data_IF_585553013206
#
_entry.id   IF_585553013206
#
_cell.length_a   1.000
_cell.length_b   1.000
_cell.length_c   1.000
_cell.angle_alpha   90.00
_cell.angle_beta   90.00
_cell.angle_gamma   90.00
#
_symmetry.space_group_name_H-M   'P 1'
#
loop_
_entity.id
_entity.type
_entity.pdbx_description
1 polymer ?
#
# COMPACT_ATOMS: atom_id res chain seq x y z
N UNK A 1 -25.44 -13.89 -4.66
CA UNK A 1 -23.85 -14.68 -5.11
C UNK A 1 -23.11 -13.20 -5.05
N UNK A 2 -22.39 -13.15 -3.70
CA UNK A 2 -21.85 -11.02 -3.67
C UNK A 2 -20.87 -11.18 -4.06
N UNK A 3 -19.81 -12.46 -4.69
CA UNK A 3 -18.84 -12.48 -5.66
C UNK A 3 -19.07 -12.20 -7.44
N UNK A 4 -19.96 -12.87 -7.60
CA UNK A 4 -20.45 -13.16 -8.57
C UNK A 4 -20.93 -11.23 -8.77
N UNK A 5 -22.12 -10.83 -8.15
CA UNK A 5 -22.63 -9.55 -8.22
C UNK A 5 -20.96 -8.34 -8.35
N UNK A 6 -20.00 -8.34 -7.61
CA UNK A 6 -19.17 -7.51 -7.59
C UNK A 6 -18.35 -8.22 -9.16
N UNK A 7 -18.07 -9.07 -9.26
CA UNK A 7 -17.41 -9.64 -10.67
C UNK A 7 -18.39 -9.26 -11.90
N UNK A 8 -19.71 -9.31 -12.03
CA UNK A 8 -20.84 -8.99 -12.66
C UNK A 8 -20.91 -7.47 -12.81
N UNK A 9 -20.57 -6.79 -11.85
CA UNK A 9 -20.65 -5.27 -11.87
C UNK A 9 -19.21 -4.90 -12.56
N UNK A 10 -17.64 -5.26 -12.18
CA UNK A 10 -16.87 -5.40 -12.97
C UNK A 10 -16.76 -5.62 -14.26
N UNK A 11 -17.68 -6.32 -14.48
CA UNK A 11 -17.58 -7.18 -16.12
C UNK A 11 -18.35 -6.18 -16.78
N UNK A 12 -19.89 -5.24 -16.42
CA UNK A 12 -20.61 -4.15 -16.44
C UNK A 12 -20.04 -3.25 -16.62
N UNK A 13 -18.83 -2.87 -16.16
CA UNK A 13 -18.31 -1.77 -16.18
C UNK A 13 -17.15 -1.76 -17.42
N UNK A 14 -16.67 -2.91 -17.89
CA UNK A 14 -15.83 -2.78 -19.02
C UNK A 14 -16.85 -2.85 -20.12
N UNK A 15 -18.77 -3.02 -20.27
CA UNK A 15 -19.43 -2.77 -20.88
C UNK A 15 -19.75 -1.59 -20.61
N UNK A 16 -19.26 -0.58 -20.19
CA UNK A 16 -19.58 0.69 -19.69
C UNK A 16 -19.18 1.55 -21.49
N UNK A 17 -18.02 1.11 -21.91
CA UNK A 17 -17.97 1.76 -22.97
C UNK A 17 -18.84 1.96 -24.75
N UNK A 18 -19.88 0.52 -24.16
CA UNK A 18 -20.17 0.48 -25.18
C UNK A 18 -22.05 0.79 -25.36
N UNK A 19 -22.37 0.93 -24.35
CA UNK A 19 -23.93 0.84 -24.11
C UNK A 19 -24.47 2.46 -23.71
N UNK A 20 -23.81 3.07 -23.88
CA UNK A 20 -24.88 4.67 -23.33
C UNK A 20 -26.06 4.59 -22.19
N UNK A 21 -25.55 3.73 -20.76
CA UNK A 21 -26.05 3.31 -20.19
C UNK A 21 -26.03 3.26 -18.70
N UNK A 22 -25.18 4.41 -18.52
CA UNK A 22 -24.35 4.53 -17.32
C UNK A 22 -25.08 4.93 -15.97
N UNK A 23 -25.99 5.65 -16.23
CA UNK A 23 -26.83 5.84 -14.71
C UNK A 23 -27.23 4.92 -14.15
N UNK A 24 -27.62 3.82 -15.16
CA UNK A 24 -28.13 2.41 -15.00
C UNK A 24 -26.92 1.46 -14.46
N UNK A 25 -25.86 1.58 -14.83
CA UNK A 25 -24.94 0.92 -14.12
C UNK A 25 -24.28 1.38 -12.79
N UNK A 26 -24.61 2.96 -12.79
CA UNK A 26 -24.30 3.77 -11.35
C UNK A 26 -25.13 3.63 -10.36
N UNK A 27 -26.26 3.57 -10.70
CA UNK A 27 -27.64 2.78 -9.81
C UNK A 27 -26.98 1.30 -8.99
N UNK A 28 -26.98 0.49 -10.21
CA UNK A 28 -26.01 -1.33 -10.20
C UNK A 28 -25.03 -0.77 -9.10
N UNK A 29 -24.48 -0.03 -9.33
CA UNK A 29 -23.10 -0.30 -8.43
C UNK A 29 -23.83 0.32 -7.01
N UNK A 30 -24.16 0.88 -6.84
CA UNK A 30 -24.47 2.21 -5.83
C UNK A 30 -25.26 0.66 -4.69
N UNK A 31 -26.31 0.03 -5.47
CA UNK A 31 -26.85 -1.39 -4.85
C UNK A 31 -25.97 -2.31 -4.29
N UNK A 32 -25.11 -2.23 -4.76
CA UNK A 32 -23.80 -3.75 -4.81
C UNK A 32 -23.04 -3.02 -3.71
N UNK A 33 -22.63 -1.58 -3.69
CA UNK A 33 -22.02 -0.92 -2.08
C UNK A 33 -22.77 -1.72 -0.62
N UNK A 34 -24.16 -1.06 -1.42
CA UNK A 34 -24.96 -0.82 0.23
C UNK A 34 -25.50 -2.33 0.47
N UNK A 35 -25.14 -3.23 -0.36
CA UNK A 35 -25.37 -4.80 -0.27
C UNK A 35 -23.93 -5.82 0.08
N UNK A 36 -23.35 -5.23 0.11
CA UNK A 36 -21.78 -6.02 0.40
C UNK A 36 -21.82 -6.34 1.63
N UNK A 37 -22.06 -8.23 1.29
CA UNK A 37 -21.72 -8.96 2.25
C UNK A 37 -20.52 -9.25 2.92
N UNK A 38 -19.89 -9.28 4.06
CA UNK A 38 -19.19 -9.95 4.73
C UNK A 38 -18.05 -10.91 4.24
N UNK A 39 -18.82 -11.45 3.51
CA UNK A 39 -17.72 -12.62 2.18
C UNK A 39 -17.33 -12.59 1.34
N UNK A 40 -17.75 -10.60 0.64
CA UNK A 40 -16.84 -10.48 -0.41
C UNK A 40 -15.15 -10.03 -0.25
N UNK A 41 -15.09 -10.78 -1.32
CA UNK A 41 -13.24 -9.99 -1.50
C UNK A 41 -13.11 -8.91 -1.81
N UNK A 42 -12.39 -8.65 -0.86
CA UNK A 42 -11.90 -6.73 -0.74
C UNK A 42 -10.52 -6.51 -2.21
N UNK A 43 -9.86 -7.49 -2.87
CA UNK A 43 -9.38 -7.38 -4.11
C UNK A 43 -10.51 -7.00 -5.22
N UNK A 44 -11.40 -7.93 -5.42
CA UNK A 44 -12.56 -7.85 -6.41
C UNK A 44 -13.23 -6.43 -6.61
N UNK A 45 -13.17 -5.98 -5.36
CA UNK A 45 -13.86 -4.67 -4.42
C UNK A 45 -13.21 -3.24 -5.02
N UNK A 46 -11.74 -3.74 -4.79
CA UNK A 46 -10.63 -2.49 -5.35
C UNK A 46 -10.29 -2.45 -6.55
N UNK A 47 -10.31 -3.62 -7.21
CA UNK A 47 -10.44 -3.81 -8.76
C UNK A 47 -11.51 -3.10 -9.26
N UNK A 48 -13.01 -3.28 -9.06
CA UNK A 48 -14.25 -2.71 -9.63
C UNK A 48 -14.14 -0.83 -9.52
N UNK A 49 -13.82 -0.44 -7.86
CA UNK A 49 -13.73 0.68 -7.79
C UNK A 49 -12.25 1.23 -8.50
N UNK A 50 -11.24 0.93 -8.92
CA UNK A 50 -10.17 1.55 -9.68
C UNK A 50 -10.94 1.52 -10.88
N UNK A 51 -11.95 0.00 -11.66
CA UNK A 51 -12.30 0.71 -13.19
C UNK A 51 -13.13 1.72 -13.00
N UNK A 52 -14.17 1.70 -12.54
CA UNK A 52 -15.66 2.88 -12.07
C UNK A 52 -14.46 3.66 -11.99
N UNK A 53 -13.63 4.72 -11.03
CA UNK A 53 -13.22 5.60 -10.94
C UNK A 53 -12.24 6.24 -12.05
N UNK A 54 -12.11 5.34 -12.67
CA UNK A 54 -11.21 5.53 -14.19
C UNK A 54 -11.91 6.07 -15.48
N UNK A 55 -13.22 5.41 -15.05
CA UNK A 55 -14.28 5.11 -16.19
C UNK A 55 -14.87 6.59 -16.50
N UNK A 56 -15.01 6.98 -14.80
CA UNK A 56 -16.19 8.31 -14.84
C UNK A 56 -15.06 9.15 -14.23
N UNK A 57 -13.71 9.47 -14.51
CA UNK A 57 -12.81 10.66 -14.62
C UNK A 57 -12.52 10.65 -15.94
N UNK A 58 -12.31 9.60 -17.05
CA UNK A 58 -12.46 9.78 -18.18
C UNK A 58 -13.51 10.40 -19.26
N UNK A 59 -14.85 10.36 -18.44
CA UNK A 59 -16.06 11.21 -19.07
C UNK A 59 -16.65 12.13 -18.40
N UNK A 60 -16.55 12.32 -17.45
CA UNK A 60 -16.87 13.43 -16.48
C UNK A 60 -16.28 14.09 -15.81
N UNK A 61 -14.80 13.90 -15.98
CA UNK A 61 -13.70 14.69 -15.07
C UNK A 61 -13.85 14.59 -13.51
N UNK A 62 -12.49 14.85 -13.10
CA UNK A 62 -12.22 14.57 -11.74
C UNK A 62 -13.13 15.12 -10.55
N UNK A 63 -13.80 16.51 -10.51
CA UNK A 63 -15.01 16.69 -9.21
C UNK A 63 -15.84 15.87 -9.09
N UNK A 64 -16.22 15.00 -10.44
CA UNK A 64 -17.86 14.28 -10.41
C UNK A 64 -17.40 13.00 -9.83
N UNK A 65 -16.40 12.44 -10.67
CA UNK A 65 -15.86 11.11 -9.57
C UNK A 65 -15.45 11.38 -8.19
N UNK A 66 -15.05 12.64 -7.75
CA UNK A 66 -14.37 12.67 -6.16
C UNK A 66 -15.83 13.15 -5.30
N UNK A 67 -17.19 13.85 -6.42
CA UNK A 67 -18.56 13.65 -5.35
C UNK A 67 -19.00 12.23 -5.52
N UNK A 68 -19.01 11.63 -5.94
CA UNK A 68 -19.43 10.31 -6.62
C UNK A 68 -19.29 9.37 -5.35
N UNK A 69 -17.80 9.41 -5.19
CA UNK A 69 -17.31 8.36 -4.03
C UNK A 69 -17.62 8.75 -2.87
N UNK A 70 -17.15 10.49 -2.59
CA UNK A 70 -18.09 11.00 -1.15
C UNK A 70 -19.26 11.12 -1.19
N UNK A 71 -20.51 10.63 -1.96
CA UNK A 71 -21.42 10.31 -1.93
C UNK A 71 -22.11 9.06 -0.87
N UNK A 72 -20.80 7.80 -2.11
CA UNK A 72 -20.71 6.71 -1.12
C UNK A 72 -20.57 6.23 0.25
N UNK A 73 -19.48 6.87 0.16
CA UNK A 73 -18.92 7.05 1.73
C UNK A 73 -19.93 7.55 3.02
N UNK A 74 -20.46 8.63 1.88
CA UNK A 74 -21.65 9.23 3.18
C UNK A 74 -22.85 8.02 3.64
N UNK A 75 -23.35 7.41 2.57
CA UNK A 75 -23.80 5.97 2.27
C UNK A 75 -23.64 4.65 2.90
N UNK A 76 -22.49 4.73 3.49
CA UNK A 76 -21.59 3.74 3.38
C UNK A 76 -22.26 2.86 4.96
N UNK A 77 -23.40 2.16 5.02
CA UNK A 77 -23.48 1.59 6.20
C UNK A 77 -22.75 0.13 6.22
N UNK A 78 -21.84 -0.36 4.93
CA UNK A 78 -21.30 -1.64 4.57
C UNK A 78 -20.44 -1.53 6.24
N UNK A 79 -19.55 -3.07 5.70
CA UNK A 79 -18.40 -3.30 7.14
C UNK A 79 -17.25 -2.52 6.34
N UNK A 80 -16.25 -2.37 7.57
CA UNK A 80 -15.45 -1.36 7.90
C UNK A 80 -14.20 -1.28 6.42
N UNK A 81 -14.00 -2.17 5.96
CA UNK A 81 -13.09 -2.62 4.53
C UNK A 81 -13.81 -2.30 3.68
N UNK A 82 -14.91 -1.76 3.54
CA UNK A 82 -15.80 -1.22 1.82
C UNK A 82 -15.65 0.44 2.26
N UNK A 83 -15.77 0.54 3.65
CA UNK A 83 -15.70 2.03 3.68
C UNK A 83 -13.98 2.67 3.54
N UNK A 84 -12.87 1.47 4.29
CA UNK A 84 -11.59 1.93 3.98
C UNK A 84 -11.41 1.92 2.11
N UNK A 85 -11.88 1.30 1.20
CA UNK A 85 -11.67 0.74 0.04
C UNK A 85 -12.09 2.12 -0.88
N UNK A 86 -13.22 2.65 -0.13
CA UNK A 86 -13.82 4.07 -1.04
C UNK A 86 -13.07 5.06 -0.55
N UNK A 87 -12.11 5.24 0.85
CA UNK A 87 -11.59 6.69 1.00
C UNK A 87 -10.29 6.01 -0.13
N UNK A 88 -9.86 5.20 0.11
CA UNK A 88 -8.64 4.61 -0.61
C UNK A 88 -8.34 4.80 -2.57
N UNK A 89 -9.76 4.56 -2.87
CA UNK A 89 -10.37 5.05 -4.32
C UNK A 89 -10.50 6.48 -4.07
N UNK A 90 -11.23 7.19 -3.38
CA UNK A 90 -11.22 8.81 -3.62
C UNK A 90 -9.54 9.30 -3.29
N UNK A 91 -8.70 8.61 -3.07
CA UNK A 91 -7.33 9.43 -2.24
C UNK A 91 -6.32 8.86 -4.02
N UNK A 92 -6.59 7.96 -4.42
CA UNK A 92 -6.11 7.27 -5.95
C UNK A 92 -6.67 8.42 -6.59
N UNK A 93 -7.24 8.87 -7.00
CA UNK A 93 -8.16 10.25 -7.99
C UNK A 93 -7.30 11.26 -7.78
N UNK A 94 -7.74 11.90 -6.39
CA UNK A 94 -6.92 13.33 -5.88
C UNK A 94 -5.84 12.92 -6.52
N UNK A 95 -4.42 12.10 -5.99
CA UNK A 95 -2.89 11.58 -6.50
C UNK A 95 -2.85 11.88 -7.73
N UNK A 96 -4.21 11.53 -8.65
CA UNK A 96 -3.51 11.02 -9.84
C UNK A 96 -3.84 12.11 -10.91
N UNK A 97 -4.97 13.22 -10.43
CA UNK A 97 -6.17 13.78 -11.28
C UNK A 97 -6.12 15.43 -10.53
N UNK A 98 -5.47 15.83 -9.70
CA UNK A 98 -4.94 17.23 -8.61
C UNK A 98 -3.90 17.32 -8.20
N UNK A 99 -3.28 17.26 -9.61
CA UNK A 99 -1.96 17.65 -9.64
C UNK A 99 -2.05 18.87 -8.83
N UNK A 100 -0.70 19.13 -7.97
CA UNK A 100 -0.12 20.64 -7.51
C UNK A 100 -1.10 20.95 -6.38
N UNK A 101 -1.98 20.01 -5.58
CA UNK A 101 -2.73 20.67 -4.59
C UNK A 101 -2.28 19.94 -3.80
N UNK A 102 -0.65 19.85 -3.27
CA UNK A 102 -0.50 18.86 -1.85
C UNK A 102 -1.18 19.01 -1.02
N UNK A 103 -1.61 20.60 -0.81
CA UNK A 103 -2.43 20.81 0.92
C UNK A 103 -4.06 20.11 0.68
N UNK A 104 -4.45 19.64 -0.45
CA UNK A 104 -5.58 19.10 -0.27
C UNK A 104 -5.43 17.64 0.16
N UNK A 105 -4.52 17.27 -0.86
CA UNK A 105 -4.03 15.37 -0.51
C UNK A 105 -3.38 15.94 1.23
N UNK A 106 -2.67 16.07 1.66
CA UNK A 106 -2.29 16.25 2.93
C UNK A 106 -3.83 16.10 4.04
N UNK A 107 -4.72 17.05 3.37
CA UNK A 107 -5.97 17.03 4.95
C UNK A 107 -6.33 16.03 4.62
N UNK A 108 -6.28 15.29 3.06
CA UNK A 108 -7.04 13.83 3.18
C UNK A 108 -6.52 12.58 3.94
N UNK A 109 -4.92 12.50 3.83
CA UNK A 109 -4.38 11.77 4.60
C UNK A 109 -4.32 12.08 6.13
N UNK A 110 -4.37 13.07 6.61
CA UNK A 110 -4.79 13.82 7.74
C UNK A 110 -6.19 12.91 8.15
N UNK A 111 -7.38 12.91 7.44
CA UNK A 111 -8.64 12.84 7.66
C UNK A 111 -8.47 10.89 7.80
N UNK A 112 -7.78 10.18 7.30
CA UNK A 112 -7.75 8.67 7.24
C UNK A 112 -7.13 8.71 8.55
N UNK A 113 -6.18 9.25 9.27
CA UNK A 113 -4.93 8.33 10.33
C UNK A 113 -6.39 8.80 11.67
N UNK A 114 -7.66 10.22 11.45
CA UNK A 114 -8.12 10.35 12.57
C UNK A 114 -9.41 9.19 12.83
N UNK A 115 -9.81 8.94 11.25
CA UNK A 115 -11.20 8.65 11.07
C UNK A 115 -11.07 7.08 11.18
N UNK A 116 -10.05 6.19 11.41
CA UNK A 116 -9.74 4.84 11.77
C UNK A 116 -8.89 4.33 12.61
N UNK A 117 -9.10 3.68 12.97
CA UNK A 117 -7.89 3.09 14.27
C UNK A 117 -7.14 2.29 13.16
N UNK A 118 -5.58 2.29 13.46
CA UNK A 118 -5.32 1.26 12.95
C UNK A 118 -4.86 -0.13 12.71
N UNK A 119 -5.65 -0.42 13.94
CA UNK A 119 -6.53 -2.06 13.72
C UNK A 119 -7.07 -2.61 12.52
N UNK A 120 -7.91 -1.39 12.38
CA UNK A 120 -9.12 -2.11 11.58
C UNK A 120 -8.51 -1.71 9.92
N UNK A 121 -7.24 -1.04 9.53
CA UNK A 121 -7.07 -0.61 8.37
C UNK A 121 -6.50 -1.80 7.80
N UNK A 122 -6.59 -2.35 6.78
CA UNK A 122 -5.32 -3.41 6.17
C UNK A 122 -4.08 -2.96 6.02
N UNK A 123 -2.89 -3.86 5.49
CA UNK A 123 -1.78 -4.30 5.75
C UNK A 123 -1.26 -3.14 4.92
N UNK A 124 -1.98 -2.72 3.04
CA UNK A 124 -1.85 -1.89 2.23
C UNK A 124 -2.39 -0.69 2.38
N UNK A 125 -3.43 -0.40 2.75
CA UNK A 125 -4.09 0.63 3.58
C UNK A 125 -2.84 1.40 4.41
N UNK A 126 -2.22 0.70 5.82
CA UNK A 126 -1.55 1.25 6.65
C UNK A 126 0.09 1.81 5.66
N UNK A 127 0.73 0.91 4.66
CA UNK A 127 1.84 1.06 4.06
C UNK A 127 1.73 1.98 3.23
N UNK A 128 0.44 2.51 2.63
CA UNK A 128 -0.12 3.82 1.70
C UNK A 128 0.23 4.99 2.93
N UNK A 129 -0.36 4.95 3.83
CA UNK A 129 -0.11 6.13 4.52
C UNK A 129 1.32 6.10 5.18
N UNK A 130 1.92 5.04 5.36
CA UNK A 130 3.78 5.27 6.27
C UNK A 130 4.06 5.85 4.95
N UNK A 131 4.57 5.37 3.08
CA UNK A 131 4.76 5.99 2.21
C UNK A 131 4.54 7.50 2.41
N UNK A 132 3.43 8.04 2.15
CA UNK A 132 3.20 9.55 2.40
C UNK A 132 3.64 10.02 3.60
N UNK A 133 3.58 9.57 4.73
CA UNK A 133 4.15 10.28 5.91
C UNK A 133 5.47 10.09 6.10
N UNK A 134 6.32 9.09 5.30
CA UNK A 134 7.97 9.19 5.25
C UNK A 134 8.63 10.47 5.55
N UNK A 135 8.45 11.34 4.38
CA UNK A 135 8.93 12.71 4.15
C UNK A 135 8.32 13.92 5.13
N UNK A 136 7.26 13.85 5.62
CA UNK A 136 6.81 14.65 6.07
C UNK A 136 6.47 14.45 7.57
N UNK A 137 6.12 13.09 8.02
CA UNK A 137 6.36 12.90 9.59
C UNK A 137 6.65 11.56 9.66
N UNK A 138 8.11 11.42 9.80
CA UNK A 138 9.22 10.21 9.82
C UNK A 138 8.79 9.39 11.67
N UNK A 139 8.09 9.73 12.71
CA UNK A 139 8.25 9.11 13.39
C UNK A 139 6.46 8.51 13.48
N UNK A 140 5.33 9.45 12.69
CA UNK A 140 4.20 8.43 12.25
C UNK A 140 4.25 7.09 11.63
N UNK A 141 5.37 7.72 10.07
CA UNK A 141 5.49 7.33 9.37
C UNK A 141 6.48 5.72 10.12
N UNK A 142 7.22 5.57 11.02
CA UNK A 142 7.49 4.71 12.11
C UNK A 142 6.41 4.09 12.39
N UNK A 143 5.93 3.78 12.96
CA UNK A 143 5.04 3.71 13.97
C UNK A 143 3.80 3.03 13.10
N UNK A 144 3.54 3.47 11.51
CA UNK A 144 2.86 3.09 10.83
C UNK A 144 3.77 1.54 10.35
N UNK A 145 4.87 1.59 9.32
CA UNK A 145 5.37 0.81 9.70
C UNK A 145 5.32 -0.50 10.45
N UNK A 146 5.71 -0.20 11.38
CA UNK A 146 5.91 -1.00 12.65
C UNK A 146 4.74 -1.84 13.06
N UNK A 147 3.30 -1.33 13.20
CA UNK A 147 1.91 -1.84 12.83
C UNK A 147 1.83 -3.15 11.63
N UNK A 148 2.72 -2.59 10.83
CA UNK A 148 2.55 -3.93 9.47
C UNK A 148 3.56 -4.88 9.54
N UNK A 149 5.03 -4.63 10.63
CA UNK A 149 5.27 -5.63 11.38
C UNK A 149 5.01 -6.63 12.13
N UNK A 150 4.47 -5.82 13.02
CA UNK A 150 3.08 -6.58 14.44
C UNK A 150 2.65 -7.35 13.63
N UNK A 151 2.10 -7.43 12.47
CA UNK A 151 0.58 -8.61 12.70
C UNK A 151 1.15 -9.83 11.90
N UNK A 152 2.98 -9.96 11.73
CA UNK A 152 3.31 -10.26 11.22
C UNK A 152 3.32 -11.06 9.74
N UNK A 153 3.56 -12.32 9.45
CA UNK A 153 3.33 -13.07 8.22
C UNK A 153 2.50 -12.54 7.15
N UNK A 154 2.48 -11.15 6.82
CA UNK A 154 1.76 -10.92 5.88
C UNK A 154 2.88 -10.99 4.50
N UNK A 155 2.30 -10.61 3.56
CA UNK A 155 3.53 -10.44 2.26
C UNK A 155 3.56 -8.94 2.18
N UNK A 156 3.47 -8.26 3.58
CA UNK A 156 3.96 -6.89 3.11
C UNK A 156 4.87 -6.61 4.14
N UNK A 157 5.38 -7.24 4.59
CA UNK A 157 6.30 -7.02 5.88
C UNK A 157 7.85 -6.75 5.06
N UNK A 158 8.21 -7.37 4.01
CA UNK A 158 9.32 -6.71 3.29
C UNK A 158 9.03 -5.25 2.82
N UNK A 159 7.89 -4.77 2.21
CA UNK A 159 7.86 -3.52 2.52
C UNK A 159 8.04 -2.40 3.70
N UNK A 160 7.36 -3.17 4.46
CA UNK A 160 7.22 -2.00 6.05
C UNK A 160 8.43 -1.74 6.39
N UNK A 161 9.59 -3.23 6.65
CA UNK A 161 10.87 -3.08 6.70
C UNK A 161 11.78 -2.30 6.07
N UNK A 162 11.06 -2.41 4.63
CA UNK A 162 12.09 -1.34 3.90
C UNK A 162 11.99 0.10 4.15
N UNK A 163 10.61 0.39 4.34
CA UNK A 163 9.95 1.81 5.06
C UNK A 163 10.89 1.93 6.48
N UNK A 164 10.72 1.40 7.30
CA UNK A 164 11.65 1.82 8.67
C UNK A 164 13.34 1.56 7.84
N UNK A 165 13.86 1.03 7.21
CA UNK A 165 15.15 1.31 7.10
C UNK A 165 15.77 2.97 6.38
N UNK A 166 14.92 3.10 5.37
CA UNK A 166 14.57 4.08 4.82
C UNK A 166 14.38 5.61 5.97
N UNK A 167 13.66 5.45 6.72
CA UNK A 167 13.37 6.59 7.86
C UNK A 167 14.54 6.59 8.48
N UNK A 168 15.52 5.45 9.11
CA UNK A 168 16.46 5.46 9.64
C UNK A 168 17.51 5.86 8.88
N UNK A 169 17.68 5.42 7.42
CA UNK A 169 18.74 6.21 6.63
C UNK A 169 18.90 7.73 6.46
N UNK A 170 17.60 8.66 6.33
CA UNK A 170 17.45 9.83 6.38
C UNK A 170 18.05 10.36 7.63
N UNK A 171 18.33 9.73 8.11
CA UNK A 171 18.47 10.10 9.99
C UNK A 171 20.06 10.56 10.05
N UNK A 172 20.78 11.68 10.34
CA UNK A 172 21.41 12.05 10.16
C UNK A 172 22.23 11.48 11.94
N UNK A 173 22.05 10.15 12.67
CA UNK A 173 22.53 9.76 13.61
C UNK A 173 22.77 8.29 13.16
N UNK A 174 24.53 8.76 13.16
CA UNK A 174 25.06 7.02 12.93
C UNK A 174 24.70 5.82 13.65
N UNK A 175 23.95 5.98 14.62
CA UNK A 175 23.58 4.74 15.05
C UNK A 175 22.63 4.31 14.51
N UNK A 176 21.65 4.97 14.04
CA UNK A 176 20.28 4.64 13.29
C UNK A 176 20.87 4.69 12.04
N UNK A 177 21.87 4.99 11.30
CA UNK A 177 22.15 4.54 9.93
C UNK A 177 22.62 3.37 9.85
N UNK A 178 23.97 2.94 10.39
CA UNK A 178 23.77 1.39 10.99
C UNK A 178 22.87 0.89 11.31
N UNK A 179 21.86 1.32 12.31
CA UNK A 179 20.66 -0.22 12.14
C UNK A 179 19.86 -0.02 10.84
N UNK A 180 19.48 0.91 10.46
CA UNK A 180 19.14 1.18 9.09
C UNK A 180 19.96 0.04 7.66
N UNK A 181 21.53 0.40 7.34
CA UNK A 181 22.03 -0.76 6.83
C UNK A 181 21.66 -2.05 7.33
N UNK A 182 21.79 -2.23 8.58
CA UNK A 182 21.95 -3.56 8.96
C UNK A 182 19.98 -3.79 8.64
N UNK A 183 19.28 -3.39 8.87
CA UNK A 183 17.67 -3.47 8.53
C UNK A 183 17.47 -4.09 6.94
N UNK A 184 17.80 -2.74 6.70
CA UNK A 184 18.37 -3.25 4.85
C UNK A 184 18.73 -4.93 4.59
N UNK A 185 19.97 -5.22 4.52
CA UNK A 185 20.70 -6.90 4.75
C UNK A 185 19.57 -7.61 5.07
N UNK A 186 18.65 -7.30 6.31
CA UNK A 186 17.85 -8.23 7.36
C UNK A 186 16.86 -8.95 5.98
N UNK A 187 16.33 -7.97 5.38
CA UNK A 187 15.36 -7.71 4.09
C UNK A 187 16.16 -9.16 3.33
N UNK A 188 16.51 -8.38 2.60
CA UNK A 188 17.80 -9.19 1.53
C UNK A 188 17.82 -10.52 1.83
N UNK A 189 18.06 -10.88 3.05
CA UNK A 189 18.31 -12.03 3.67
C UNK A 189 17.12 -13.09 3.78
N UNK A 190 16.38 -12.64 4.37
CA UNK A 190 14.81 -13.19 4.21
C UNK A 190 14.29 -13.40 3.29
N UNK A 191 14.08 -12.43 2.25
CA UNK A 191 12.89 -12.18 1.16
C UNK A 191 13.99 -12.65 -0.04
N UNK A 192 14.99 -12.49 -0.29
CA UNK A 192 15.52 -12.26 -1.27
C UNK A 192 14.95 -10.80 -2.35
N UNK A 193 16.30 -10.86 -3.16
CA UNK A 193 15.80 -9.35 -4.04
C UNK A 193 14.35 -9.70 -4.98
N UNK A 194 13.85 -10.91 -5.17
CA UNK A 194 12.37 -11.30 -6.02
C UNK A 194 11.32 -10.52 -5.12
N UNK A 195 11.52 -10.29 -3.81
CA UNK A 195 10.09 -9.31 -3.43
C UNK A 195 10.43 -8.15 -3.21
N UNK A 196 12.00 -7.68 -3.57
CA UNK A 196 12.16 -6.24 -3.07
C UNK A 196 11.83 -5.33 -5.39
N UNK A 197 11.28 -4.35 -5.17
CA UNK A 197 11.16 -3.58 -6.46
C UNK A 197 12.72 -3.03 -6.43
N UNK A 198 12.95 -3.21 -8.19
CA UNK A 198 14.50 -1.94 -8.40
C UNK A 198 14.99 -1.25 -7.26
N UNK A 199 13.98 0.09 -7.52
CA UNK A 199 13.88 0.75 -7.07
C UNK A 199 14.74 0.87 -5.21
N UNK A 200 14.42 -0.22 -4.68
CA UNK A 200 14.81 -0.91 -3.09
C UNK A 200 16.14 -1.29 -3.36
N UNK A 201 17.00 -1.47 -4.01
CA UNK A 201 18.13 -2.27 -4.22
C UNK A 201 19.33 -0.95 -4.56
N UNK A 202 18.49 -0.42 -5.66
CA UNK A 202 19.24 1.04 -5.73
C UNK A 202 19.51 2.09 -4.79
N UNK A 203 18.56 2.00 -3.75
CA UNK A 203 18.80 2.95 -2.52
C UNK A 203 19.54 2.04 -1.71
N UNK A 204 19.60 0.68 -1.31
CA UNK A 204 20.85 0.34 -0.82
C UNK A 204 21.78 0.34 -1.35
N UNK A 205 22.19 0.19 -2.56
CA UNK A 205 23.57 0.46 -2.91
C UNK A 205 23.90 1.67 -2.67
N UNK A 206 22.92 2.85 -2.92
CA UNK A 206 23.66 4.51 -3.05
C UNK A 206 23.82 4.54 -1.63
N UNK A 207 23.25 3.56 -0.39
CA UNK A 207 23.43 3.69 0.80
C UNK A 207 24.92 3.31 1.46
N UNK A 208 24.97 2.23 1.07
CA UNK A 208 26.50 1.37 1.24
C UNK A 208 27.68 1.92 0.57
N UNK A 209 27.51 2.59 -1.01
CA UNK A 209 28.62 3.50 -1.34
C UNK A 209 28.73 4.84 -0.77
N UNK A 210 27.93 5.29 -0.02
CA UNK A 210 28.36 6.42 0.79
C UNK A 210 28.51 6.05 1.81
N UNK A 211 28.76 4.90 2.30
CA UNK A 211 28.83 4.43 3.86
C UNK A 211 30.03 3.26 3.71
N UNK A 212 30.66 3.61 2.99
CA UNK A 212 32.36 2.19 3.12
C UNK A 212 32.47 2.09 4.35
N UNK A 213 32.65 2.46 5.36
CA UNK A 213 33.23 2.55 6.44
C UNK A 213 32.41 1.82 7.05
N UNK A 214 31.03 1.65 7.53
CA UNK A 214 30.10 0.70 7.71
C UNK A 214 30.00 -0.91 6.83
N UNK A 215 30.43 -0.68 5.61
CA UNK A 215 29.90 -1.69 4.71
C UNK A 215 31.20 -2.76 5.23
N UNK A 216 31.98 -2.58 5.62
CA UNK A 216 33.01 -2.95 5.45
C UNK A 216 32.84 -3.67 7.14
N UNK A 217 32.36 -3.57 7.79
CA UNK A 217 32.39 -3.86 9.32
C UNK A 217 31.76 -5.21 9.70
N UNK A 218 32.53 -6.25 9.75
CA UNK A 218 32.18 -8.00 10.28
C UNK A 218 31.49 -7.79 11.40
N UNK A 219 31.05 -6.24 12.34
CA UNK A 219 29.68 -6.46 13.09
C UNK A 219 28.13 -6.66 12.59
N UNK A 220 28.59 -6.28 11.34
CA UNK A 220 26.91 -6.11 10.51
C UNK A 220 27.02 -7.24 9.82
N UNK A 221 26.85 -8.71 9.89
CA UNK A 221 26.89 -10.20 9.79
C UNK A 221 26.82 -10.74 8.52
N UNK A 222 27.34 -9.91 7.25
CA UNK A 222 27.58 -9.96 5.67
C UNK A 222 27.96 -9.31 5.06
N UNK A 223 29.19 -9.23 4.08
CA UNK A 223 29.69 -8.65 3.40
C UNK A 223 28.48 -7.68 2.28
N UNK A 224 29.53 -6.95 1.53
CA UNK A 224 28.45 -6.53 0.36
C UNK A 224 28.40 -7.72 -1.02
N UNK A 225 30.07 -8.29 -0.82
CA UNK A 225 29.99 -8.98 -1.88
C UNK A 225 28.45 -10.27 -1.88
N UNK A 226 29.03 -10.59 -0.66
CA UNK A 226 27.70 -11.92 -0.04
C UNK A 226 26.23 -11.19 -0.53
N UNK A 227 25.55 -9.97 -0.24
CA UNK A 227 24.50 -9.75 -0.79
C UNK A 227 24.40 -9.21 -2.27
N UNK A 228 25.39 -8.92 -2.91
CA UNK A 228 25.20 -9.34 -4.62
C UNK A 228 24.99 -10.55 -5.00
N UNK A 229 25.38 -11.93 -4.00
CA UNK A 229 25.56 -13.51 -4.86
C UNK A 229 23.87 -13.56 -4.04
N UNK A 230 23.39 -13.29 -3.25
CA UNK A 230 22.28 -13.25 -2.59
C UNK A 230 20.95 -12.54 -3.84
N UNK A 231 21.39 -11.40 -4.71
CA UNK A 231 20.66 -10.83 -5.14
C UNK A 231 20.38 -11.21 -6.64
N UNK A 232 21.46 -11.85 -7.08
CA UNK A 232 21.39 -13.44 -8.12
C UNK A 232 20.31 -14.99 -8.00
N UNK A 233 20.07 -14.93 -6.59
CA UNK A 233 19.57 -16.33 -6.31
C UNK A 233 18.09 -16.23 -5.85
N UNK A 234 16.90 -16.46 -6.17
CA UNK A 234 15.81 -16.54 -5.78
C UNK A 234 16.14 -18.12 -4.14
N UNK A 235 15.86 -17.28 -3.17
CA UNK A 235 15.58 -18.21 -2.15
C UNK A 235 14.19 -18.74 -2.22
N UNK A 236 14.38 -19.42 -2.32
CA UNK A 236 12.69 -20.54 -2.24
C UNK A 236 12.29 -20.29 -0.83
N UNK A 237 11.26 -19.54 -0.21
CA UNK A 237 10.88 -19.50 0.81
C UNK A 237 10.32 -20.86 1.50
N UNK A 238 11.49 -21.41 1.96
CA UNK A 238 11.80 -22.38 3.13
C UNK A 238 10.63 -22.50 4.04
N UNK A 239 8.96 -23.37 3.65
CA UNK A 239 8.36 -23.00 4.65
C UNK A 239 8.83 -23.78 5.95
N UNK A 240 9.05 -22.91 6.92
CA UNK A 240 9.53 -23.29 8.02
C UNK A 240 7.97 -23.60 8.96
N UNK A 241 7.71 -25.29 8.76
CA UNK A 241 7.41 -26.09 9.28
C UNK A 241 7.72 -25.36 10.43
N UNK A 242 6.33 -24.79 11.44
CA UNK A 242 6.75 -24.62 12.94
C UNK A 242 6.52 -26.06 13.43
N UNK A 243 7.92 -26.76 14.35
CA UNK A 243 7.49 -27.61 15.11
C UNK A 243 6.93 -27.70 16.14
N UNK A 244 6.09 -28.04 16.50
CA UNK A 244 5.07 -27.88 16.88
C UNK A 244 6.05 -28.59 18.01
N UNK A 245 6.53 -28.72 19.04
CA UNK A 245 6.70 -29.27 20.42
C UNK A 245 5.14 -29.49 21.27
#
# INVERSE_FOLDING_TARGET
>A
DTDYAISAAAAGIKMMKQLEKEDEVMGQFTEILSNISNNTNAKDLNDALSKYSTSVQERYGTQTILTQLGNFLGQCEGPPFVREALVLAQLKVLEKYVFGNEQEIDVYYGEIIKEFDLEYLSSPAILKLASYYLNNDQELASELYQEVLGRGNSRYVSEAIFGIAKIQSLSTDQKKLKSSIFGFRQVIELYGHVMLGEDSLSELDKLLENNKDLSDSEEILMSRAELMTLVGKPRRIANKKILRN
#
